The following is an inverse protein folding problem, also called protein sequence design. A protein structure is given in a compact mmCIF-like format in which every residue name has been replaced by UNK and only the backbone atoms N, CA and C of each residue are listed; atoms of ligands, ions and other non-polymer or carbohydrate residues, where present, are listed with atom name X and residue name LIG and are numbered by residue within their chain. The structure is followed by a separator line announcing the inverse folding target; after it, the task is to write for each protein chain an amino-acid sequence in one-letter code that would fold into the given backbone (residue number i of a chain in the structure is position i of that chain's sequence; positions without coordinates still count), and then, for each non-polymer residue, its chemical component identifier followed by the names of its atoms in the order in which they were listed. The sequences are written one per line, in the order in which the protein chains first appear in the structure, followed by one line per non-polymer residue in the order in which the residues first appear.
data_IF_095654702247
#
_entry.id   IF_095654702247
#
_cell.length_a   1.000
_cell.length_b   1.000
_cell.length_c   1.000
_cell.angle_alpha   90.00
_cell.angle_beta   90.00
_cell.angle_gamma   90.00
#
_symmetry.space_group_name_H-M   'P 1'
#
loop_
_entity.id
_entity.type
_entity.pdbx_description
1 polymer ?
#
# COMPACT_ATOMS: atom_id res chain seq x y z
N UNK A 1 -24.45 -10.47 52.65
CA UNK A 1 -23.80 -9.82 52.13
C UNK A 1 -22.81 -9.82 51.12
N UNK A 2 -22.15 -10.72 51.72
CA UNK A 2 -20.46 -11.07 50.62
C UNK A 2 -20.81 -12.00 48.97
N UNK A 3 -21.71 -12.65 49.33
CA UNK A 3 -21.97 -12.85 47.72
C UNK A 3 -22.30 -11.66 46.25
N UNK A 4 -22.88 -10.68 47.29
CA UNK A 4 -23.57 -9.43 46.04
C UNK A 4 -22.03 -8.50 46.18
N UNK A 5 -21.27 -8.29 47.02
CA UNK A 5 -20.42 -7.71 46.64
C UNK A 5 -19.33 -8.15 45.51
N UNK A 6 -19.01 -9.54 45.86
CA UNK A 6 -17.95 -10.37 44.89
C UNK A 6 -18.80 -10.52 43.16
N UNK A 7 -20.14 -10.75 43.17
CA UNK A 7 -20.66 -10.47 42.12
C UNK A 7 -20.61 -9.07 41.26
N UNK A 8 -20.72 -8.21 42.34
CA UNK A 8 -20.12 -6.27 42.13
C UNK A 8 -18.82 -6.55 41.55
N UNK A 9 -17.92 -6.92 41.83
CA UNK A 9 -15.95 -7.05 41.88
C UNK A 9 -16.01 -7.87 40.39
N UNK A 10 -16.54 -8.82 40.21
CA UNK A 10 -16.48 -9.83 39.04
C UNK A 10 -17.11 -8.98 37.42
N UNK A 11 -18.42 -8.20 37.78
CA UNK A 11 -18.62 -7.66 36.62
C UNK A 11 -18.10 -6.04 36.63
N UNK A 12 -17.60 -5.71 37.33
CA UNK A 12 -16.52 -4.74 37.02
C UNK A 12 -14.91 -4.67 36.61
N UNK A 13 -14.42 -6.32 37.02
CA UNK A 13 -13.31 -6.23 36.07
C UNK A 13 -14.05 -6.74 34.97
N UNK A 14 -14.64 -7.72 34.64
CA UNK A 14 -15.31 -7.61 32.96
C UNK A 14 -15.37 -6.79 32.15
N UNK A 15 -15.73 -5.61 32.79
CA UNK A 15 -16.10 -4.35 32.43
C UNK A 15 -14.81 -3.31 32.29
N UNK A 16 -14.00 -3.83 32.98
CA UNK A 16 -12.58 -3.28 32.85
C UNK A 16 -12.23 -4.01 31.66
N UNK A 17 -11.83 -5.17 31.56
CA UNK A 17 -11.35 -6.20 30.61
C UNK A 17 -11.60 -5.83 28.80
N UNK A 18 -13.19 -5.64 29.40
CA UNK A 18 -14.00 -5.23 27.26
C UNK A 18 -12.83 -3.53 27.53
N UNK A 19 -12.66 -2.91 28.06
CA UNK A 19 -12.49 -1.84 27.93
C UNK A 19 -10.73 -1.41 27.49
N UNK A 20 -9.97 -2.79 28.07
CA UNK A 20 -8.85 -2.82 27.67
C UNK A 20 -8.55 -3.62 26.40
N UNK A 21 -9.66 -4.82 25.68
CA UNK A 21 -10.03 -5.10 24.66
C UNK A 21 -10.62 -4.16 23.60
N UNK A 22 -11.27 -3.49 23.84
CA UNK A 22 -11.34 -2.55 23.03
C UNK A 22 -10.97 -1.25 22.42
N UNK A 23 -9.67 -0.88 23.34
CA UNK A 23 -8.39 -0.26 23.52
C UNK A 23 -7.50 -1.01 22.60
N UNK A 24 -7.35 -2.08 22.78
CA UNK A 24 -6.17 -2.84 21.95
C UNK A 24 -6.38 -3.28 20.60
N UNK A 25 -7.94 -3.23 20.46
CA UNK A 25 -8.57 -3.28 19.42
C UNK A 25 -8.69 -1.99 18.27
N UNK A 26 -8.72 -0.57 19.11
CA UNK A 26 -8.58 0.29 18.55
C UNK A 26 -7.87 0.91 18.20
N UNK A 27 -6.77 0.68 19.04
CA UNK A 27 -4.96 0.60 18.61
C UNK A 27 -3.96 -0.50 17.37
N UNK A 28 -4.99 -1.45 17.59
CA UNK A 28 -4.68 -2.11 16.09
C UNK A 28 -5.18 -1.60 14.93
N UNK A 29 -6.43 -1.02 15.12
CA UNK A 29 -7.19 -0.79 13.98
C UNK A 29 -6.46 0.25 13.71
N UNK A 30 -6.22 1.50 14.58
CA UNK A 30 -4.93 2.69 14.06
C UNK A 30 -3.70 2.01 13.49
N UNK A 31 -3.25 1.31 13.60
CA UNK A 31 -2.00 0.90 13.49
C UNK A 31 -2.09 -0.41 12.29
N UNK A 32 -2.96 -0.64 11.95
CA UNK A 32 -3.25 -1.65 10.58
C UNK A 32 -4.47 -0.79 9.31
N UNK A 33 -5.32 -0.27 10.10
CA UNK A 33 -5.83 0.52 9.00
C UNK A 33 -5.26 2.00 8.65
N UNK A 34 -4.74 1.43 7.17
CA UNK A 34 -3.87 2.41 6.72
C UNK A 34 -4.83 3.54 5.91
N UNK A 35 -5.41 3.74 6.40
CA UNK A 35 -6.54 4.73 5.32
C UNK A 35 -7.17 5.67 6.55
N UNK A 36 -6.49 7.24 5.74
CA UNK A 36 -7.41 8.59 6.21
C UNK A 36 -8.77 8.09 6.37
N UNK A 37 -8.79 9.23 7.56
CA UNK A 37 -10.52 9.72 7.76
C UNK A 37 -11.11 10.34 6.58
N UNK A 38 -12.54 9.54 6.50
CA UNK A 38 -13.52 9.61 5.51
C UNK A 38 -13.83 11.47 5.39
N UNK A 39 -13.30 12.15 4.56
CA UNK A 39 -13.54 13.70 3.90
C UNK A 39 -13.52 13.86 2.98
N UNK A 40 -15.13 14.12 2.48
CA UNK A 40 -15.40 14.43 0.81
C UNK A 40 -14.97 13.67 -0.21
N UNK A 41 -16.06 12.75 -0.92
CA UNK A 41 -15.68 12.24 -2.63
C UNK A 41 -15.22 13.18 -3.94
N UNK A 42 -13.85 13.38 -3.45
CA UNK A 42 -13.28 13.27 -4.57
C UNK A 42 -13.25 12.05 -5.40
N UNK A 43 -13.38 11.73 -6.93
CA UNK A 43 -13.29 10.55 -7.21
C UNK A 43 -11.67 10.46 -7.17
N UNK A 44 -11.24 9.75 -6.21
CA UNK A 44 -10.05 8.94 -6.32
C UNK A 44 -10.58 7.55 -6.98
N UNK A 45 -10.26 7.40 -8.30
CA UNK A 45 -10.19 6.22 -8.92
C UNK A 45 -9.20 5.69 -8.14
N UNK A 46 -9.49 4.26 -7.57
CA UNK A 46 -8.93 3.07 -7.61
C UNK A 46 -7.58 3.12 -8.23
N UNK A 47 -6.41 3.34 -7.38
CA UNK A 47 -5.25 3.38 -8.52
C UNK A 47 -5.11 2.00 -9.18
N UNK A 48 -5.38 1.82 -10.58
CA UNK A 48 -5.38 0.47 -10.74
C UNK A 48 -3.93 0.32 -11.17
N UNK A 49 -2.84 0.41 -10.06
CA UNK A 49 -1.38 0.16 -10.90
C UNK A 49 -1.11 1.33 -11.86
N UNK A 50 -0.91 2.41 -10.88
CA UNK A 50 -1.02 3.82 -11.63
C UNK A 50 0.19 4.07 -12.20
N UNK A 51 -0.16 4.57 -13.91
CA UNK A 51 1.02 4.66 -14.64
C UNK A 51 2.22 5.42 -13.75
N UNK A 52 1.48 6.25 -13.34
CA UNK A 52 2.92 6.84 -12.41
C UNK A 52 3.73 6.09 -11.03
N UNK A 53 3.37 5.41 -10.61
CA UNK A 53 4.13 4.54 -9.93
C UNK A 53 5.09 3.66 -10.84
N UNK A 54 4.53 2.91 -11.70
CA UNK A 54 5.35 2.68 -13.23
C UNK A 54 6.56 3.17 -13.76
N UNK A 55 5.84 5.19 -13.84
CA UNK A 55 7.02 5.97 -14.10
C UNK A 55 8.01 6.36 -13.29
N UNK A 56 7.30 6.27 -12.07
CA UNK A 56 8.50 6.62 -10.76
C UNK A 56 9.88 5.88 -10.96
N UNK A 57 9.36 4.27 -11.06
CA UNK A 57 9.98 3.42 -11.11
C UNK A 57 11.43 3.36 -12.47
N UNK A 58 10.71 3.51 -13.43
CA UNK A 58 11.64 3.63 -14.36
C UNK A 58 12.27 5.08 -14.79
N UNK A 59 11.69 6.87 -13.98
CA UNK A 59 12.23 7.59 -14.02
C UNK A 59 13.47 7.77 -12.78
N UNK A 60 13.27 7.11 -11.44
CA UNK A 60 14.28 6.41 -11.06
C UNK A 60 15.56 5.65 -11.33
N UNK A 61 14.94 4.25 -11.91
CA UNK A 61 16.09 3.36 -12.26
C UNK A 61 17.01 4.41 -14.36
N UNK A 62 16.19 5.55 -14.47
CA UNK A 62 16.74 6.07 -15.58
C UNK A 62 18.18 7.15 -14.89
N UNK A 63 17.54 7.51 -14.00
CA UNK A 63 18.44 8.56 -12.99
C UNK A 63 19.54 7.82 -12.38
N UNK A 64 19.55 6.30 -12.06
CA UNK A 64 20.24 5.60 -11.78
C UNK A 64 21.50 5.18 -13.38
N UNK A 65 21.09 5.53 -13.94
CA UNK A 65 22.23 5.28 -15.30
C UNK A 65 21.81 4.31 -16.10
N UNK A 66 20.36 3.62 -16.06
CA UNK A 66 20.22 2.42 -16.68
C UNK A 66 19.09 3.19 -17.77
N UNK A 67 19.34 4.33 -18.08
CA UNK A 67 18.27 4.98 -19.67
C UNK A 67 18.48 4.55 -20.47
N UNK A 68 19.75 3.87 -21.28
CA UNK A 68 19.70 3.15 -22.55
C UNK A 68 18.85 1.47 -22.60
N UNK A 69 18.79 1.14 -21.22
CA UNK A 69 18.81 -0.14 -20.74
C UNK A 69 16.83 -0.28 -20.97
N UNK A 70 16.57 1.00 -20.65
CA UNK A 70 14.75 1.18 -20.01
C UNK A 70 14.65 1.73 -21.71
N UNK A 71 14.81 2.21 -22.05
CA UNK A 71 14.96 2.89 -23.77
C UNK A 71 14.63 1.33 -24.68
N UNK A 72 15.10 0.98 -24.37
CA UNK A 72 15.43 -0.71 -25.01
C UNK A 72 14.27 -1.54 -24.49
N UNK A 73 14.07 -1.54 -23.82
CA UNK A 73 12.77 -2.33 -23.21
C UNK A 73 11.74 -1.30 -23.41
N UNK A 74 11.50 -0.31 -23.73
CA UNK A 74 10.13 0.86 -24.03
C UNK A 74 10.15 0.11 -25.22
N UNK A 75 10.72 0.26 -26.11
CA UNK A 75 11.10 -0.33 -27.53
C UNK A 75 10.65 -1.95 -27.72
N UNK A 76 11.12 -2.46 -26.85
CA UNK A 76 10.54 -4.03 -27.15
C UNK A 76 9.24 -4.05 -26.72
N UNK A 77 8.88 -3.09 -26.31
CA UNK A 77 7.46 -2.94 -25.78
C UNK A 77 6.25 -2.39 -26.98
N UNK A 78 6.84 -1.82 -28.05
CA UNK A 78 6.87 -1.06 -28.83
C UNK A 78 6.32 0.46 -28.87
N UNK A 79 6.94 0.78 -28.06
CA UNK A 79 6.88 2.01 -27.65
C UNK A 79 7.77 3.27 -26.82
N UNK A 80 8.14 4.32 -27.61
CA UNK A 80 9.21 5.45 -26.67
C UNK A 80 9.61 6.00 -25.25
N UNK A 81 8.33 5.96 -25.26
CA UNK A 81 8.00 5.94 -23.36
C UNK A 81 6.89 5.47 -22.78
N UNK A 82 6.44 5.36 -21.50
CA UNK A 82 5.57 4.47 -20.78
C UNK A 82 4.30 4.89 -21.64
N UNK A 83 3.99 6.20 -21.75
CA UNK A 83 2.76 6.75 -22.11
C UNK A 83 2.00 6.01 -23.28
N UNK A 84 3.25 5.43 -24.02
CA UNK A 84 2.97 4.69 -25.34
C UNK A 84 2.72 3.36 -24.91
N UNK A 85 3.76 3.34 -23.94
CA UNK A 85 3.20 1.34 -23.62
C UNK A 85 1.38 1.49 -23.22
N UNK A 86 1.04 -0.28 -23.97
CA UNK A 86 0.01 -0.92 -23.60
C UNK A 86 -0.50 -1.16 -21.75
N UNK A 87 -1.36 -0.40 -20.95
CA UNK A 87 -1.29 -0.56 -19.71
C UNK A 87 -1.16 -2.33 -19.49
N UNK A 88 -1.54 -3.14 -20.33
CA UNK A 88 -1.37 -4.49 -20.44
C UNK A 88 0.05 -4.77 -20.07
N UNK A 89 0.83 -4.33 -20.79
CA UNK A 89 2.43 -4.32 -20.62
C UNK A 89 2.70 -3.46 -19.58
N UNK A 90 2.47 -2.91 -18.60
CA UNK A 90 3.17 -2.09 -17.55
C UNK A 90 3.55 -3.18 -16.59
N UNK A 91 3.04 -4.01 -15.97
CA UNK A 91 3.72 -5.36 -15.30
C UNK A 91 4.50 -6.16 -15.81
N UNK A 92 4.86 -6.42 -16.80
CA UNK A 92 5.95 -6.87 -17.36
C UNK A 92 7.02 -6.09 -17.77
N UNK A 93 6.97 -4.56 -18.27
CA UNK A 93 7.49 -3.72 -18.28
C UNK A 93 8.26 -3.51 -16.92
N UNK A 94 7.82 -3.36 -15.78
CA UNK A 94 8.04 -2.74 -14.41
C UNK A 94 8.90 -4.15 -13.74
N UNK A 95 8.71 -5.57 -14.21
CA UNK A 95 9.44 -6.51 -13.34
C UNK A 95 10.67 -6.58 -14.54
N UNK A 96 10.67 -6.90 -15.69
CA UNK A 96 11.70 -6.53 -16.59
C UNK A 96 12.94 -5.17 -16.15
N UNK A 97 11.94 -4.16 -15.59
CA UNK A 97 13.12 -2.49 -15.23
C UNK A 97 13.64 -3.11 -13.69
N UNK A 98 12.75 -3.65 -13.21
CA UNK A 98 13.13 -4.01 -11.64
C UNK A 98 14.62 -5.08 -11.24
N UNK A 99 14.14 -5.89 -12.83
CA UNK A 99 15.66 -7.09 -12.80
C UNK A 99 16.80 -6.08 -13.25
N UNK A 100 16.62 -4.97 -13.88
CA UNK A 100 17.48 -4.12 -14.39
C UNK A 100 18.22 -3.45 -13.05
N UNK A 101 17.71 -3.19 -11.86
CA UNK A 101 17.87 -2.58 -10.82
C UNK A 101 18.86 -3.67 -9.63
N UNK A 102 18.79 -4.80 -9.89
CA UNK A 102 19.10 -6.36 -8.87
C UNK A 102 20.57 -6.49 -9.65
N UNK A 103 20.59 -6.13 -11.06
CA UNK A 103 22.25 -6.19 -11.16
C UNK A 103 23.00 -4.96 -10.92
N UNK A 104 23.45 -5.08 -9.48
CA UNK A 104 24.40 -4.59 -9.01
C UNK A 104 25.35 -5.45 -8.42
#
# INVERSE_FOLDING_TARGET
MSNMSEMASTIEELRKCAAVISDAANWLAEKFSGDEAPEEPTPVKEPPLTLEAVRAVLADKSRAGHTTQIRSLLQKYGADKLSGVDPANYKALLADAEELNNAT
#
